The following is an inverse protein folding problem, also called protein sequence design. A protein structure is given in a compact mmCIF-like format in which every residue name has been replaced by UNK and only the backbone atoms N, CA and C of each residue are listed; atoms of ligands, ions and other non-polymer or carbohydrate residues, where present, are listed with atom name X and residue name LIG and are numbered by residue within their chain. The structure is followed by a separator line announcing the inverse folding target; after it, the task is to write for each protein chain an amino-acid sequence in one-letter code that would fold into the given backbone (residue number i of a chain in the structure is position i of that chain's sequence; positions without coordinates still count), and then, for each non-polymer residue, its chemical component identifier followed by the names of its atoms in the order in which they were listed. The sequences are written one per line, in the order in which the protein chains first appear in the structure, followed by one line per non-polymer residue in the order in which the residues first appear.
data_IF_373942400277
#
_entry.id   IF_373942400277
#
_cell.length_a   1.000
_cell.length_b   1.000
_cell.length_c   1.000
_cell.angle_alpha   90.00
_cell.angle_beta   90.00
_cell.angle_gamma   90.00
#
_symmetry.space_group_name_H-M   'P 1'
#
loop_
_entity.id
_entity.type
_entity.pdbx_description
1 polymer ?
#
# COMPACT_ATOMS: atom_id res chain seq x y z
N UNK A 1 -16.70 -6.77 -21.68
CA UNK A 1 -16.50 -5.77 -21.28
C UNK A 1 -15.12 -5.30 -20.81
N UNK A 2 -13.96 -4.92 -21.58
CA UNK A 2 -12.77 -4.45 -20.75
C UNK A 2 -12.73 -3.49 -19.26
N UNK A 3 -13.06 -4.64 -18.50
CA UNK A 3 -12.92 -4.19 -16.74
C UNK A 3 -11.33 -3.61 -16.81
N UNK A 4 -11.08 -2.33 -17.11
CA UNK A 4 -9.62 -1.43 -16.98
C UNK A 4 -9.38 -1.21 -15.59
N UNK A 5 -8.70 -2.67 -15.50
CA UNK A 5 -7.26 -2.93 -14.19
C UNK A 5 -6.95 -2.00 -14.10
N UNK A 6 -6.81 -1.30 -13.13
CA UNK A 6 -6.36 0.12 -12.63
C UNK A 6 -5.01 -0.48 -12.06
N UNK A 7 -3.66 -0.08 -12.71
CA UNK A 7 -2.25 -0.22 -13.11
C UNK A 7 -2.47 -0.08 -11.15
N UNK A 8 -2.41 0.57 -10.35
CA UNK A 8 -2.38 0.54 -9.21
C UNK A 8 -3.22 -0.26 -8.40
N UNK A 9 -3.54 -1.13 -8.79
CA UNK A 9 -4.40 -2.52 -8.18
C UNK A 9 -3.40 -4.05 -7.30
N UNK A 10 -2.43 -3.86 -8.69
CA UNK A 10 -1.45 -4.80 -8.88
C UNK A 10 0.28 -3.91 -7.83
N UNK A 11 0.07 -2.88 -7.32
CA UNK A 11 1.34 -1.77 -6.96
C UNK A 11 1.56 -2.51 -5.96
N UNK A 12 2.99 -2.89 -5.55
CA UNK A 12 2.96 -2.42 -4.26
C UNK A 12 3.15 -1.72 -3.19
N UNK A 13 2.36 -0.72 -3.50
CA UNK A 13 2.58 0.40 -2.80
C UNK A 13 0.77 0.43 -2.62
N UNK A 14 0.12 0.00 -3.35
CA UNK A 14 -1.94 -0.07 -3.47
C UNK A 14 -1.89 0.58 -2.19
N UNK A 15 -1.64 -0.23 -0.93
CA UNK A 15 -2.92 -0.39 0.34
C UNK A 15 -2.48 0.81 0.78
N UNK A 16 -1.57 1.88 0.48
CA UNK A 16 -1.22 3.20 1.35
C UNK A 16 -2.25 4.20 0.91
N UNK A 17 -2.85 3.80 -0.52
CA UNK A 17 -3.72 4.38 -1.40
C UNK A 17 -5.37 3.78 -1.08
N UNK A 18 -6.19 4.47 -0.70
CA UNK A 18 -7.71 4.74 -1.26
C UNK A 18 -8.12 4.90 -2.22
N UNK A 19 -9.07 3.99 -3.34
CA UNK A 19 -9.32 4.48 -4.70
C UNK A 19 -10.77 5.25 -4.23
N UNK A 20 -11.05 6.32 -5.01
CA UNK A 20 -11.99 7.02 -4.18
C UNK A 20 -13.21 6.99 -5.44
N UNK A 21 -12.45 7.67 -6.69
CA UNK A 21 -13.38 7.45 -7.82
C UNK A 21 -12.16 7.47 -9.57
N UNK A 22 -13.38 6.97 -10.19
CA UNK A 22 -12.65 7.02 -11.43
C UNK A 22 -13.26 8.13 -12.33
N UNK A 23 -12.47 8.95 -12.93
CA UNK A 23 -13.36 10.04 -14.11
C UNK A 23 -12.91 9.63 -15.07
N UNK A 24 -13.86 8.94 -15.80
CA UNK A 24 -13.21 8.69 -17.72
C UNK A 24 -11.91 7.72 -17.48
N UNK A 25 -10.59 8.45 -18.14
CA UNK A 25 -8.92 8.15 -17.56
C UNK A 25 -8.87 8.69 -16.78
N UNK A 26 -9.18 9.63 -15.88
CA UNK A 26 -8.50 10.08 -14.43
C UNK A 26 -8.68 9.17 -12.99
N UNK A 27 -8.17 8.13 -11.99
CA UNK A 27 -8.44 7.89 -11.12
C UNK A 27 -8.27 8.59 -9.76
N UNK A 28 -9.38 9.13 -9.34
CA UNK A 28 -9.02 9.90 -7.71
C UNK A 28 -8.62 8.82 -6.47
N UNK A 29 -7.35 8.75 -5.78
CA UNK A 29 -6.60 8.28 -4.80
C UNK A 29 -6.72 8.79 -3.59
N UNK A 30 -6.61 8.41 -2.36
CA UNK A 30 -6.93 9.48 -1.46
C UNK A 30 -5.37 8.82 -0.40
N UNK A 31 -4.76 9.24 -0.16
CA UNK A 31 -2.94 8.64 0.49
C UNK A 31 -3.41 8.95 1.93
N UNK A 32 -3.10 7.84 2.39
CA UNK A 32 -3.78 7.39 3.92
C UNK A 32 -2.35 7.93 4.65
N UNK A 33 -1.17 7.71 4.20
CA UNK A 33 -0.26 8.79 4.83
C UNK A 33 0.27 10.19 5.30
N UNK A 34 -0.93 10.73 4.28
CA UNK A 34 -0.72 12.14 4.39
C UNK A 34 -1.43 12.65 5.57
N UNK A 35 -1.08 13.35 6.38
CA UNK A 35 -1.69 13.51 7.59
C UNK A 35 -3.32 14.31 7.63
N UNK A 36 -3.28 14.93 6.13
CA UNK A 36 -4.76 15.27 6.04
C UNK A 36 -5.37 14.84 4.76
N UNK A 37 -5.29 13.38 4.41
CA UNK A 37 -5.99 12.34 3.82
C UNK A 37 -5.74 13.08 2.10
N UNK A 38 -4.60 13.44 1.51
CA UNK A 38 -4.35 14.22 0.45
C UNK A 38 -5.34 13.60 -0.44
N UNK A 39 -6.28 13.62 -1.59
CA UNK A 39 -6.48 13.46 -2.70
C UNK A 39 -6.07 13.88 -4.03
N UNK A 40 -5.53 12.74 -4.59
CA UNK A 40 -4.70 13.03 -5.89
C UNK A 40 -5.18 12.41 -6.82
N UNK A 41 -5.29 12.72 -8.17
CA UNK A 41 -6.01 12.39 -9.50
C UNK A 41 -4.54 12.08 -9.71
N UNK A 42 -5.17 10.60 -10.12
CA UNK A 42 -3.96 10.35 -11.27
C UNK A 42 -4.25 9.50 -12.52
N UNK A 43 -3.78 8.79 -13.39
CA UNK A 43 -4.23 8.24 -14.89
C UNK A 43 -4.40 6.86 -14.50
N UNK A 44 -5.91 6.33 -14.95
CA UNK A 44 -5.96 4.92 -14.47
C UNK A 44 -5.00 3.71 -14.95
N UNK A 45 -4.00 4.21 -16.02
CA UNK A 45 -2.71 3.32 -16.56
C UNK A 45 -1.59 3.99 -16.26
N UNK A 46 -1.27 4.76 -15.08
CA UNK A 46 0.13 5.18 -14.17
C UNK A 46 0.00 5.54 -13.13
N UNK A 47 1.04 4.63 -12.31
CA UNK A 47 1.63 4.97 -11.45
C UNK A 47 2.35 6.02 -10.87
N UNK A 48 3.33 6.92 -11.91
CA UNK A 48 4.33 7.87 -11.75
C UNK A 48 3.62 8.67 -10.97
N UNK A 49 2.66 9.39 -11.55
CA UNK A 49 2.17 10.67 -9.70
C UNK A 49 2.20 9.96 -8.91
N UNK A 50 1.92 8.95 -8.03
CA UNK A 50 1.46 8.26 -7.14
C UNK A 50 3.29 8.13 -6.31
N UNK A 51 3.43 7.45 -7.21
CA UNK A 51 5.49 7.46 -6.84
C UNK A 51 6.13 8.69 -6.89
N UNK A 52 6.45 9.58 -7.95
CA UNK A 52 6.88 10.78 -7.66
C UNK A 52 5.97 11.25 -6.14
N UNK A 53 4.52 11.22 -5.69
CA UNK A 53 4.05 11.91 -4.34
C UNK A 53 4.28 11.00 -3.21
N UNK A 54 4.95 9.68 -3.39
CA UNK A 54 5.49 9.13 -2.42
C UNK A 54 7.23 9.59 -1.81
N UNK A 55 7.77 9.45 -3.21
CA UNK A 55 9.05 10.11 -3.22
C UNK A 55 9.18 11.51 -2.74
N UNK A 56 8.53 12.28 -2.86
CA UNK A 56 8.51 13.90 -2.24
C UNK A 56 8.00 13.84 -0.83
N UNK A 57 6.75 13.56 -0.90
CA UNK A 57 5.89 13.85 0.19
C UNK A 57 6.01 12.56 1.58
N UNK A 58 6.80 11.54 1.35
CA UNK A 58 7.03 10.42 2.05
C UNK A 58 8.23 10.12 1.61
N UNK A 59 8.95 11.03 1.66
CA UNK A 59 10.53 10.62 1.36
C UNK A 59 11.39 10.43 2.65
N UNK A 60 10.51 11.07 3.88
CA UNK A 60 11.33 10.16 5.14
C UNK A 60 10.27 9.63 6.07
N UNK A 61 9.59 9.11 5.21
CA UNK A 61 8.71 7.39 6.01
C UNK A 61 9.15 6.42 5.23
N UNK A 62 9.48 5.37 6.02
CA UNK A 62 9.87 3.89 5.39
C UNK A 62 8.25 3.13 4.85
N UNK A 63 8.27 3.03 3.55
CA UNK A 63 7.01 3.08 2.70
C UNK A 63 7.62 1.49 2.29
N UNK A 64 6.63 0.17 2.90
CA UNK A 64 7.11 -1.09 3.17
C UNK A 64 6.15 -1.33 1.96
N UNK A 65 7.23 -1.52 0.78
CA UNK A 65 6.35 -2.64 -0.56
C UNK A 65 5.63 -3.79 0.26
N UNK A 66 4.19 -4.01 -0.25
CA UNK A 66 3.52 -5.47 -0.41
C UNK A 66 3.43 -6.24 -1.83
N UNK A 67 4.62 -6.82 -1.70
CA UNK A 67 4.01 -8.15 -2.88
C UNK A 67 2.72 -8.50 -2.46
N UNK A 68 1.71 -8.62 -3.33
CA UNK A 68 0.52 -9.49 -3.13
C UNK A 68 0.22 -11.16 -3.01
N UNK A 69 1.96 -11.35 -2.92
CA UNK A 69 2.20 -13.08 -3.42
C UNK A 69 2.95 -13.39 -1.84
N UNK A 70 3.31 -12.56 -0.79
CA UNK A 70 3.74 -13.03 0.38
C UNK A 70 2.35 -12.18 1.32
N UNK A 71 1.38 -13.36 1.84
CA UNK A 71 0.62 -13.21 2.73
C UNK A 71 1.10 -14.28 3.49
N UNK A 72 1.96 -14.38 4.06
CA UNK A 72 3.09 -15.04 5.20
C UNK A 72 4.32 -14.45 5.77
N UNK A 73 3.73 -14.65 6.92
CA UNK A 73 5.18 -14.70 7.89
C UNK A 73 4.95 -13.02 8.23
N UNK A 74 4.69 -12.74 9.64
CA UNK A 74 5.54 -12.50 11.10
C UNK A 74 4.13 -12.43 12.10
N UNK A 75 3.72 -13.45 12.27
CA UNK A 75 2.78 -13.39 13.38
C UNK A 75 3.37 -15.08 13.85
N UNK A 76 4.33 -15.08 15.00
CA UNK A 76 4.47 -15.82 16.36
C UNK A 76 5.87 -15.77 16.53
N UNK A 77 6.53 -14.50 16.97
CA UNK A 77 7.28 -14.35 18.00
C UNK A 77 7.15 -14.10 19.30
N UNK A 78 6.21 -15.30 20.15
CA UNK A 78 5.32 -14.84 21.60
C UNK A 78 5.44 -16.27 22.02
N UNK A 79 5.90 -17.13 22.48
CA UNK A 79 5.64 -17.70 23.65
C UNK A 79 6.77 -18.00 24.48
N UNK A 80 7.03 -17.73 25.23
CA UNK A 80 8.15 -17.78 26.42
C UNK A 80 8.18 -18.82 27.01
N UNK A 81 9.78 -19.20 27.47
CA UNK A 81 9.86 -19.93 28.28
C UNK A 81 8.86 -20.06 29.59
N UNK A 82 9.20 -21.41 30.30
CA UNK A 82 9.02 -21.69 31.39
C UNK A 82 8.78 -23.06 31.97
N UNK A 83 9.49 -24.29 32.07
CA UNK A 83 9.69 -24.96 33.58
C UNK A 83 10.71 -25.95 33.72
N UNK A 84 11.54 -26.12 33.93
CA UNK A 84 12.11 -27.05 34.95
C UNK A 84 11.67 -28.33 35.55
N UNK A 85 12.46 -29.46 35.26
CA UNK A 85 12.57 -30.75 36.50
C UNK A 85 12.88 -32.14 35.98
N UNK A 86 14.03 -32.22 35.75
CA UNK A 86 14.48 -33.58 36.73
C UNK A 86 13.79 -34.77 36.98
N UNK A 87 13.63 -36.08 36.07
CA UNK A 87 14.36 -37.21 37.10
C UNK A 87 14.80 -38.03 35.66
#
# INVERSE_FOLDING_TARGET
MAESAITFEGWRYAHYFEFVRRIDRNVTVRCKLCPGQKLLSTAANTTSNLNKHLQRTHAKVKLIAKDPRTQSEDVVSRRRQLRSGTN
#
